data_IF_180015977039
#
_entry.id   IF_180015977039
#
_cell.length_a   1.000
_cell.length_b   1.000
_cell.length_c   1.000
_cell.angle_alpha   90.00
_cell.angle_beta   90.00
_cell.angle_gamma   90.00
#
_symmetry.space_group_name_H-M   'P 1'
#
loop_
_entity.id
_entity.type
_entity.pdbx_description
1 polymer ?
#
# COMPACT_ATOMS: atom_id res chain seq x y z
N UNK A 1 -17.50 -2.34 5.95
CA UNK A 1 -16.84 -1.88 6.53
C UNK A 1 -15.97 -0.57 5.75
N UNK A 2 -16.01 -0.34 4.61
CA UNK A 2 -15.54 0.90 3.96
C UNK A 2 -15.76 1.90 4.19
N UNK A 3 -17.02 2.05 5.09
CA UNK A 3 -17.31 3.73 5.52
C UNK A 3 -16.31 4.29 6.57
N UNK A 4 -15.59 3.89 7.46
CA UNK A 4 -14.83 3.92 8.34
C UNK A 4 -13.36 4.56 7.75
N UNK A 5 -12.70 3.66 6.52
CA UNK A 5 -11.82 4.47 5.92
C UNK A 5 -11.78 5.96 5.90
N UNK A 6 -13.21 6.18 5.11
CA UNK A 6 -13.08 7.55 4.78
C UNK A 6 -13.30 8.72 5.60
N UNK A 7 -13.76 8.46 6.95
CA UNK A 7 -13.69 9.82 8.24
C UNK A 7 -12.54 9.95 8.33
N UNK A 8 -10.76 8.64 8.48
CA UNK A 8 -9.74 8.52 8.48
C UNK A 8 -9.00 9.46 7.33
N UNK A 9 -9.26 9.62 6.46
CA UNK A 9 -9.11 10.09 5.09
C UNK A 9 -9.66 11.28 5.00
N UNK A 10 -10.45 11.93 5.89
CA UNK A 10 -10.94 13.18 5.76
C UNK A 10 -10.74 14.32 7.06
N UNK A 11 -9.59 13.39 8.05
CA UNK A 11 -9.27 13.97 8.70
C UNK A 11 -10.49 14.25 9.71
N UNK A 12 -11.12 13.54 10.25
CA UNK A 12 -11.79 13.15 10.86
C UNK A 12 -12.34 12.81 12.34
N UNK A 13 -11.10 11.90 12.33
CA UNK A 13 -11.40 11.12 13.94
C UNK A 13 -9.93 12.22 14.41
N UNK A 14 -10.30 12.92 15.56
CA UNK A 14 -9.95 13.80 16.94
C UNK A 14 -9.36 13.49 18.25
N UNK A 15 -8.49 13.86 18.56
CA UNK A 15 -7.66 13.34 20.30
C UNK A 15 -8.19 12.37 20.59
N UNK A 16 -7.45 11.08 19.33
CA UNK A 16 -7.52 10.05 19.71
C UNK A 16 -5.94 9.47 20.84
N UNK A 17 -6.10 9.05 22.09
CA UNK A 17 -5.10 8.52 22.99
C UNK A 17 -5.59 6.90 23.09
N UNK A 18 -4.72 6.41 23.48
CA UNK A 18 -4.35 5.25 24.18
C UNK A 18 -4.15 4.99 25.65
N UNK A 19 -5.13 4.56 26.60
CA UNK A 19 -4.55 5.04 28.04
C UNK A 19 -4.98 3.29 28.63
N UNK A 20 -4.14 2.62 28.88
CA UNK A 20 -4.27 1.57 29.66
C UNK A 20 -4.89 0.38 28.67
N UNK A 21 -4.93 0.32 27.76
CA UNK A 21 -5.47 -0.66 26.43
C UNK A 21 -6.54 0.20 26.08
N UNK A 22 -6.75 1.14 26.38
CA UNK A 22 -8.58 2.18 26.18
C UNK A 22 -8.10 2.93 25.19
N UNK A 23 -8.39 2.62 23.63
CA UNK A 23 -8.38 3.30 22.59
C UNK A 23 -9.87 4.51 22.91
N UNK A 24 -9.41 5.87 22.70
CA UNK A 24 -10.32 6.68 23.22
C UNK A 24 -10.52 8.10 22.07
N UNK A 25 -11.09 8.08 20.97
CA UNK A 25 -11.36 9.58 20.32
C UNK A 25 -12.70 10.27 20.00
N UNK A 26 -12.93 11.31 19.40
CA UNK A 26 -13.96 11.78 18.80
C UNK A 26 -14.11 11.60 17.53
N UNK A 27 -14.98 11.23 16.84
CA UNK A 27 -14.98 10.98 15.17
C UNK A 27 -16.34 12.19 14.71
N UNK A 28 -15.67 13.05 14.07
CA UNK A 28 -16.85 13.83 13.83
C UNK A 28 -17.48 13.98 12.09
N UNK A 29 -18.54 14.01 12.03
CA UNK A 29 -19.14 13.62 10.83
C UNK A 29 -20.54 14.77 10.35
N UNK A 30 -21.67 14.68 10.39
CA UNK A 30 -23.09 15.16 10.31
C UNK A 30 -23.27 15.85 12.04
N UNK A 31 -22.77 14.79 12.95
CA UNK A 31 -22.37 15.30 14.30
C UNK A 31 -21.43 14.36 14.73
N UNK A 32 -20.72 14.92 16.02
CA UNK A 32 -19.25 14.51 16.33
C UNK A 32 -19.88 13.18 17.92
N UNK A 33 -19.25 12.13 17.40
CA UNK A 33 -19.48 10.99 17.98
C UNK A 33 -18.22 10.64 19.14
N UNK A 34 -18.51 10.53 20.63
CA UNK A 34 -17.27 9.84 21.24
C UNK A 34 -16.97 8.44 21.10
N UNK A 35 -15.78 7.97 20.99
CA UNK A 35 -15.59 6.70 20.45
C UNK A 35 -14.50 5.65 21.77
N UNK A 36 -14.93 4.85 22.41
CA UNK A 36 -13.99 4.17 23.24
C UNK A 36 -13.84 2.98 22.83
N UNK A 37 -12.24 1.94 23.26
CA UNK A 37 -12.56 0.48 22.53
C UNK A 37 -11.62 -0.06 23.24
N UNK A 38 -11.69 -1.08 23.83
CA UNK A 38 -10.69 -1.49 25.28
C UNK A 38 -10.10 -2.96 24.17
N UNK A 39 -8.62 -2.55 24.26
CA UNK A 39 -7.72 -3.84 23.91
C UNK A 39 -7.39 -4.43 24.61
N UNK A 40 -6.92 -6.03 24.56
CA UNK A 40 -6.70 -7.22 25.45
C UNK A 40 -5.23 -7.30 24.55
N UNK A 41 -4.31 -7.10 24.37
CA UNK A 41 -2.85 -6.83 24.12
C UNK A 41 -3.09 -6.27 22.88
N UNK A 42 -3.34 -6.91 21.42
CA UNK A 42 -4.01 -6.48 19.72
C UNK A 42 -5.08 -6.73 19.51
N UNK A 43 -5.84 -7.34 20.26
CA UNK A 43 -7.46 -7.65 20.20
C UNK A 43 -8.07 -7.07 20.73
N UNK A 44 -9.26 -6.28 19.98
CA UNK A 44 -10.38 -6.12 20.35
C UNK A 44 -11.28 -6.85 21.31
N UNK A 45 -11.34 -6.45 22.83
CA UNK A 45 -11.76 -6.84 23.60
C UNK A 45 -13.56 -5.99 23.58
N UNK A 46 -13.82 -4.77 23.61
CA UNK A 46 -14.96 -4.33 23.39
C UNK A 46 -14.88 -2.80 22.30
N UNK A 47 -16.23 -2.85 21.95
CA UNK A 47 -16.20 -1.37 21.59
C UNK A 47 -17.26 -0.76 21.75
N UNK A 48 -17.51 0.50 21.99
CA UNK A 48 -18.70 1.54 22.17
C UNK A 48 -18.57 2.99 21.62
N UNK A 49 -19.81 3.08 21.04
CA UNK A 49 -19.65 4.59 20.18
C UNK A 49 -21.45 5.22 20.59
N UNK A 50 -21.19 6.74 20.98
CA UNK A 50 -22.25 7.60 21.14
C UNK A 50 -23.37 7.66 20.17
N UNK A 51 -23.01 6.84 18.95
CA UNK A 51 -24.05 7.24 17.61
C UNK A 51 -25.02 5.99 17.56
N UNK A 52 -26.41 6.59 17.38
CA UNK A 52 -27.82 5.91 17.16
C UNK A 52 -27.48 4.40 16.82
N UNK A 53 -26.54 4.06 15.79
CA UNK A 53 -26.63 3.38 15.29
C UNK A 53 -25.81 2.17 15.89
N UNK A 54 -24.80 2.64 16.83
CA UNK A 54 -24.33 1.45 18.12
C UNK A 54 -25.20 1.34 18.67
N UNK A 55 -26.12 1.94 19.48
CA UNK A 55 -26.81 2.02 20.42
C UNK A 55 -28.08 0.87 19.97
N UNK A 56 -28.29 -0.04 18.84
CA UNK A 56 -28.61 -0.84 18.55
C UNK A 56 -27.55 -2.27 19.09
N UNK A 57 -27.05 -2.02 19.70
CA UNK A 57 -25.44 -3.41 19.64
C UNK A 57 -25.12 -3.44 18.56
N UNK A 58 -24.62 -3.12 17.05
CA UNK A 58 -24.11 -3.04 16.01
C UNK A 58 -22.79 -2.50 15.99
N UNK A 59 -21.50 -2.87 15.57
CA UNK A 59 -20.57 -2.07 14.87
C UNK A 59 -20.66 -1.30 14.16
N UNK A 60 -20.64 0.15 14.65
CA UNK A 60 -21.00 1.31 13.39
C UNK A 60 -18.97 1.74 12.88
N UNK A 61 -19.40 2.64 11.79
CA UNK A 61 -18.31 2.91 11.42
C UNK A 61 -17.39 3.57 11.98
N UNK A 62 -18.08 4.69 13.08
CA UNK A 62 -17.21 5.75 13.71
C UNK A 62 -16.39 4.86 14.65
N UNK A 63 -16.66 2.93 15.06
CA UNK A 63 -15.10 2.59 15.50
C UNK A 63 -14.51 1.73 14.77
N UNK A 64 -14.86 1.80 13.58
CA UNK A 64 -13.86 1.22 12.54
C UNK A 64 -12.72 2.29 11.79
N UNK A 65 -13.33 3.89 11.70
CA UNK A 65 -12.41 4.78 11.66
C UNK A 65 -11.23 5.09 12.70
N UNK A 66 -11.68 4.91 14.17
CA UNK A 66 -10.62 4.76 15.50
C UNK A 66 -9.98 4.06 14.75
N UNK A 67 -10.02 2.72 15.07
CA UNK A 67 -8.99 1.55 14.55
C UNK A 67 -8.35 1.90 13.61
N UNK A 68 -8.67 1.92 12.37
CA UNK A 68 -7.91 2.66 11.59
C UNK A 68 -6.92 3.72 11.51
N UNK A 69 -7.51 4.95 12.33
CA UNK A 69 -6.62 5.95 12.83
C UNK A 69 -5.58 5.13 13.43
N UNK A 70 -5.90 4.40 14.66
CA UNK A 70 -4.89 3.57 15.53
C UNK A 70 -3.53 3.06 14.70
N UNK A 71 -3.95 2.60 13.86
CA UNK A 71 -3.49 1.46 13.35
C UNK A 71 -2.42 2.26 12.79
N UNK A 72 -2.60 3.14 12.06
CA UNK A 72 -1.70 4.64 11.10
C UNK A 72 -0.55 5.12 12.00
N UNK A 73 -0.85 5.29 13.48
CA UNK A 73 -0.55 5.96 14.35
C UNK A 73 0.68 4.86 14.85
N UNK A 74 0.45 3.62 14.53
CA UNK A 74 1.18 2.67 15.02
C UNK A 74 2.52 2.58 14.40
N UNK A 75 2.08 2.84 12.75
CA UNK A 75 2.89 2.57 11.80
C UNK A 75 3.91 4.10 11.91
N UNK A 76 3.83 5.04 12.29
CA UNK A 76 4.16 6.10 12.55
C UNK A 76 5.37 6.30 13.76
N UNK A 77 4.76 5.69 14.93
CA UNK A 77 5.06 5.30 16.13
C UNK A 77 6.73 4.98 16.12
N UNK A 78 6.10 3.38 15.34
CA UNK A 78 7.54 2.33 14.91
C UNK A 78 8.63 3.19 14.28
N UNK A 79 8.22 3.86 13.42
CA UNK A 79 9.03 4.26 12.30
C UNK A 79 10.13 5.46 12.75
N UNK A 80 9.46 6.08 14.04
CA UNK A 80 9.99 6.87 14.92
C UNK A 80 11.17 6.59 16.04
N UNK A 81 10.62 5.06 16.82
CA UNK A 81 11.73 4.22 17.67
C UNK A 81 12.74 3.66 16.78
N UNK A 82 12.63 3.31 15.70
CA UNK A 82 14.03 2.86 14.84
C UNK A 82 14.69 4.08 14.47
N UNK A 83 14.38 5.35 14.67
CA UNK A 83 15.11 6.59 14.56
C UNK A 83 15.98 6.62 16.10
N UNK A 84 15.04 6.69 17.27
CA UNK A 84 15.59 6.97 18.22
C UNK A 84 16.77 5.84 18.63
N UNK A 85 16.37 4.50 18.49
CA UNK A 85 17.54 2.95 18.77
C UNK A 85 18.23 3.84 17.82
N UNK A 86 18.61 4.05 16.86
CA UNK A 86 19.91 4.71 15.87
C UNK A 86 20.95 6.02 16.22
N UNK A 87 20.18 6.48 17.22
CA UNK A 87 20.98 7.62 18.08
C UNK A 87 22.10 7.48 18.77
N UNK A 88 21.56 6.54 20.00
CA UNK A 88 22.42 6.14 20.99
C UNK A 88 23.91 5.04 21.13
N UNK A 89 23.82 4.97 19.57
CA UNK A 89 25.02 4.41 19.15
C UNK A 89 26.67 4.82 18.94
N UNK A 90 26.27 5.86 18.32
CA UNK A 90 27.78 6.96 17.78
C UNK A 90 27.85 8.07 18.19
N UNK A 91 28.75 8.87 19.78
CA UNK A 91 29.12 9.25 20.24
C UNK A 91 30.85 9.25 19.81
N UNK A 92 31.01 9.45 18.64
CA UNK A 92 32.38 9.66 18.24
C UNK A 92 32.61 10.61 16.70
N UNK A 93 33.11 11.98 17.11
CA UNK A 93 32.98 13.36 16.24
C UNK A 93 33.28 13.25 14.43
N UNK A 94 31.90 13.29 14.04
CA UNK A 94 32.05 14.55 13.04
C UNK A 94 31.13 15.33 12.16
N UNK A 95 31.11 16.30 12.39
CA UNK A 95 30.39 17.10 11.76
C UNK A 95 29.39 16.23 10.39
N UNK A 96 28.40 16.14 9.92
CA UNK A 96 27.78 16.74 8.58
C UNK A 96 26.06 16.80 8.44
N UNK A 97 26.07 17.84 8.48
CA UNK A 97 24.85 18.85 7.59
C UNK A 97 23.52 17.56 6.75
N UNK A 98 22.61 17.44 7.39
CA UNK A 98 21.50 16.67 6.33
C UNK A 98 21.60 17.57 5.34
N UNK A 99 22.05 17.61 4.39
CA UNK A 99 21.76 18.09 3.09
C UNK A 99 20.78 16.70 2.35
N UNK A 100 19.28 16.98 1.77
CA UNK A 100 18.74 16.89 0.59
C UNK A 100 19.84 16.23 0.00
N UNK A 101 20.50 15.54 -0.24
CA UNK A 101 21.50 14.61 -1.43
C UNK A 101 20.83 14.38 -2.67
N UNK A 102 20.61 14.87 -3.80
CA UNK A 102 20.46 14.62 -4.98
C UNK A 102 21.39 13.51 -5.38
N UNK A 103 20.85 12.13 -5.94
CA UNK A 103 21.63 10.97 -6.02
C UNK A 103 22.67 12.06 -7.29
N UNK A 104 23.80 11.33 -7.25
CA UNK A 104 25.15 12.07 -8.14
C UNK A 104 24.60 11.40 -9.56
N UNK A 105 24.89 12.11 -10.59
CA UNK A 105 24.85 11.69 -12.00
C UNK A 105 25.57 10.27 -12.39
N UNK A 106 26.49 9.96 -11.32
CA UNK A 106 27.11 8.92 -11.40
C UNK A 106 26.56 7.61 -10.84
N UNK A 107 25.67 8.06 -9.99
CA UNK A 107 25.03 6.85 -8.69
C UNK A 107 23.99 6.28 -9.65
N UNK A 108 23.26 7.53 -10.57
CA UNK A 108 21.92 6.80 -11.23
C UNK A 108 22.20 6.60 -12.58
N UNK A 109 23.59 6.88 -13.34
CA UNK A 109 24.06 5.96 -14.49
C UNK A 109 24.61 4.30 -13.86
N UNK A 110 25.26 4.37 -13.03
CA UNK A 110 26.00 2.96 -12.49
C UNK A 110 24.18 2.08 -12.36
N UNK A 111 23.50 2.84 -11.94
CA UNK A 111 22.00 1.84 -11.32
C UNK A 111 21.40 1.38 -12.68
N UNK A 112 21.18 2.81 -13.79
CA UNK A 112 20.27 2.30 -15.20
C UNK A 112 21.14 0.75 -15.78
N UNK A 113 22.74 0.52 -15.82
CA UNK A 113 23.31 -0.31 -16.26
C UNK A 113 23.19 -1.74 -15.49
N UNK A 114 22.92 -1.44 -14.05
CA UNK A 114 23.34 -2.45 -13.08
C UNK A 114 21.43 -3.10 -12.77
N UNK A 115 20.70 -2.25 -12.49
CA UNK A 115 19.30 -2.55 -12.14
C UNK A 115 18.82 -3.36 -13.04
N UNK A 116 18.11 -4.15 -12.67
CA UNK A 116 17.19 -5.64 -13.61
C UNK A 116 15.59 -5.50 -13.05
N UNK A 117 14.59 -5.66 -13.32
CA UNK A 117 13.65 -5.75 -13.43
C UNK A 117 12.58 -6.22 -13.82
N UNK A 118 12.30 -7.57 -13.55
CA UNK A 118 11.41 -8.38 -14.13
C UNK A 118 10.08 -8.89 -12.96
N UNK A 119 9.24 -8.40 -14.33
CA UNK A 119 7.21 -8.69 -13.65
C UNK A 119 6.62 -9.84 -14.06
N UNK A 120 6.25 -10.50 -13.63
CA UNK A 120 5.09 -11.77 -13.53
C UNK A 120 3.49 -11.58 -13.28
N UNK A 121 3.09 -11.12 -14.46
CA UNK A 121 1.13 -10.54 -14.12
C UNK A 121 0.46 -11.70 -15.33
N UNK A 122 -0.50 -12.11 -14.48
CA UNK A 122 -1.56 -12.05 -15.43
C UNK A 122 -2.29 -11.82 -16.52
N UNK A 123 -2.16 -12.31 -17.78
CA UNK A 123 -2.61 -11.63 -19.02
C UNK A 123 -3.99 -11.10 -19.11
N UNK A 124 -4.92 -11.51 -17.74
CA UNK A 124 -6.47 -11.12 -18.16
C UNK A 124 -6.94 -10.95 -16.86
N UNK A 125 -7.66 -9.94 -16.55
CA UNK A 125 -8.02 -9.67 -15.53
C UNK A 125 -10.10 -9.54 -15.79
N UNK A 126 -10.76 -9.73 -14.81
CA UNK A 126 -12.63 -9.61 -15.01
C UNK A 126 -12.50 -8.82 -13.99
N UNK A 127 -14.17 -8.63 -13.54
CA UNK A 127 -14.86 -7.76 -12.37
C UNK A 127 -14.74 -8.80 -11.39
N UNK A 128 -14.87 -10.50 -11.65
CA UNK A 128 -15.00 -10.99 -10.76
C UNK A 128 -13.80 -11.86 -10.02
N UNK A 129 -12.66 -11.77 -11.09
CA UNK A 129 -11.49 -11.66 -10.37
C UNK A 129 -11.16 -10.28 -9.51
N UNK A 130 -11.41 -9.45 -9.47
CA UNK A 130 -11.29 -8.36 -8.87
C UNK A 130 -12.17 -8.75 -7.81
N UNK A 131 -13.41 -8.83 -7.47
CA UNK A 131 -14.39 -9.23 -6.67
C UNK A 131 -13.88 -10.28 -5.54
N UNK A 132 -13.06 -11.47 -5.94
CA UNK A 132 -12.60 -12.28 -5.32
C UNK A 132 -11.13 -11.66 -4.51
N UNK A 133 -10.81 -10.38 -4.90
CA UNK A 133 -9.48 -10.41 -4.01
C UNK A 133 -8.20 -11.29 -4.85
N UNK A 134 -7.96 -11.65 -6.15
CA UNK A 134 -7.46 -12.80 -6.56
C UNK A 134 -6.29 -11.34 -7.36
N UNK A 135 -5.14 -11.76 -6.72
CA UNK A 135 -4.18 -11.36 -7.31
C UNK A 135 -3.22 -11.18 -8.77
N UNK A 136 -3.49 -10.23 -9.38
CA UNK A 136 -3.08 -10.15 -11.05
C UNK A 136 -1.33 -10.02 -11.15
N UNK A 137 -0.71 -9.49 -9.85
CA UNK A 137 0.62 -9.61 -10.03
C UNK A 137 1.17 -10.64 -9.51
N UNK A 138 1.77 -11.68 -9.81
CA UNK A 138 2.60 -12.55 -8.83
C UNK A 138 3.87 -12.27 -8.61
N UNK A 139 4.39 -11.72 -9.24
CA UNK A 139 6.09 -11.35 -8.09
C UNK A 139 6.26 -10.30 -9.17
N UNK A 140 7.33 -8.85 -8.70
CA UNK A 140 8.16 -7.69 -9.23
C UNK A 140 9.27 -8.41 -8.42
N UNK A 141 10.31 -8.91 -9.53
CA UNK A 141 11.29 -9.25 -8.98
C UNK A 141 12.73 -7.53 -9.48
N UNK A 142 13.32 -7.31 -8.46
CA UNK A 142 14.05 -5.90 -8.74
C UNK A 142 15.41 -6.44 -8.40
N UNK A 143 16.38 -6.55 -9.65
CA UNK A 143 18.08 -7.10 -8.98
C UNK A 143 19.43 -6.13 -8.86
N UNK A 144 19.95 -6.18 -8.07
CA UNK A 144 20.95 -5.06 -8.66
C UNK A 144 21.96 -6.15 -8.87
N UNK A 145 22.97 -6.24 -9.72
CA UNK A 145 23.70 -7.00 -10.60
C UNK A 145 25.29 -6.09 -10.27
N UNK A 146 25.47 -5.29 -9.35
CA UNK A 146 26.62 -4.46 -9.50
C UNK A 146 27.07 -4.17 -7.87
N UNK A 147 28.38 -4.19 -7.59
CA UNK A 147 29.15 -4.01 -6.52
C UNK A 147 28.50 -2.79 -5.82
N UNK A 148 27.69 -2.26 -6.42
CA UNK A 148 27.28 -1.08 -5.26
C UNK A 148 26.13 -1.50 -4.76
N UNK A 149 26.07 -0.56 -3.53
CA UNK A 149 24.25 -0.91 -3.07
C UNK A 149 23.42 0.53 -2.89
N UNK A 150 22.28 0.75 -3.82
CA UNK A 150 21.29 1.98 -3.52
C UNK A 150 20.28 1.66 -2.53
N UNK A 151 19.84 2.94 -2.52
CA UNK A 151 18.93 3.03 -1.03
C UNK A 151 17.70 4.09 -1.64
N UNK A 152 16.85 3.57 -1.02
CA UNK A 152 15.49 4.95 -1.00
C UNK A 152 15.09 4.32 -2.46
N UNK A 153 15.23 3.09 -2.94
CA UNK A 153 14.41 3.03 -4.79
C UNK A 153 12.76 2.70 -4.46
N UNK A 154 12.13 3.32 -5.00
CA UNK A 154 10.40 3.55 -5.15
C UNK A 154 10.15 2.69 -6.60
N UNK A 155 9.71 1.40 -6.32
CA UNK A 155 8.69 0.83 -7.53
C UNK A 155 7.32 1.63 -7.25
N UNK A 156 7.13 2.29 -8.72
CA UNK A 156 6.26 3.09 -9.54
C UNK A 156 4.98 1.77 -10.03
N UNK A 157 3.67 1.65 -9.63
CA UNK A 157 3.06 1.10 -11.04
C UNK A 157 1.72 1.46 -10.87
N UNK A 158 1.37 1.70 -12.24
CA UNK A 158 0.62 2.57 -13.16
C UNK A 158 -0.02 1.80 -14.33
N UNK A 159 -0.92 2.22 -14.75
CA UNK A 159 -1.46 1.88 -15.70
C UNK A 159 -2.37 3.43 -17.32
N UNK A 160 -2.34 2.57 -18.69
CA UNK A 160 -2.54 3.89 -18.90
C UNK A 160 -3.93 4.00 -19.13
N UNK A 161 -5.07 3.47 -18.42
CA UNK A 161 -6.73 3.36 -18.41
C UNK A 161 -6.76 3.20 -16.77
N UNK A 162 -8.33 4.04 -16.60
CA UNK A 162 -8.47 4.07 -15.50
C UNK A 162 -8.60 2.58 -14.91
N UNK A 163 -8.10 1.57 -14.83
CA UNK A 163 -8.09 0.22 -14.77
C UNK A 163 -7.64 -0.18 -13.23
N UNK A 164 -6.02 0.65 -13.42
CA UNK A 164 -5.98 0.45 -12.29
C UNK A 164 -4.62 2.03 -11.18
N UNK A 165 -5.32 1.86 -10.05
CA UNK A 165 -5.17 3.46 -9.35
C UNK A 165 -3.16 3.44 -9.36
N UNK A 166 -2.27 4.39 -9.16
CA UNK A 166 -1.27 4.08 -9.02
C UNK A 166 -1.06 3.66 -7.75
N UNK A 167 0.11 2.98 -7.50
CA UNK A 167 0.76 2.48 -6.35
C UNK A 167 2.09 3.00 -6.38
N UNK A 168 2.86 2.85 -5.60
CA UNK A 168 4.39 3.51 -4.80
C UNK A 168 4.66 2.57 -4.11
N UNK A 169 5.61 1.44 -4.10
CA UNK A 169 6.09 0.66 -3.20
C UNK A 169 8.00 1.22 -3.05
N UNK A 170 7.98 1.17 -1.52
CA UNK A 170 9.67 1.45 -1.19
C UNK A 170 10.34 0.44 -1.05
N UNK A 171 11.47 0.51 -1.58
CA UNK A 171 12.82 -0.23 -1.59
C UNK A 171 13.84 0.24 -0.42
N UNK A 172 13.82 0.07 0.72
CA UNK A 172 14.64 0.69 1.21
C UNK A 172 16.22 0.99 1.04
N UNK A 173 16.62 -0.39 1.07
CA UNK A 173 17.86 -0.67 0.74
C UNK A 173 18.00 -1.70 -0.81
N UNK A 174 18.95 -2.03 -1.41
CA UNK A 174 19.18 -2.85 -2.72
C UNK A 174 20.52 -3.09 -2.33
N UNK A 175 21.11 -4.05 -1.62
CA UNK A 175 22.35 -4.42 -1.49
C UNK A 175 23.28 -4.84 -2.81
N UNK A 176 24.64 -4.84 -2.58
CA UNK A 176 25.25 -5.74 -4.04
C UNK A 176 24.68 -7.27 -4.55
N UNK A 177 24.54 -7.39 -5.34
CA UNK A 177 24.00 -8.82 -5.90
C UNK A 177 22.37 -9.35 -5.36
N UNK A 178 22.10 -8.27 -4.76
CA UNK A 178 20.44 -8.71 -3.86
C UNK A 178 19.43 -8.66 -5.19
N UNK A 179 18.64 -9.59 -4.40
CA UNK A 179 17.35 -9.93 -5.48
C UNK A 179 16.36 -9.46 -4.54
N UNK A 180 15.38 -8.16 -4.99
CA UNK A 180 14.28 -8.31 -4.08
C UNK A 180 12.89 -8.56 -4.58
N UNK A 181 12.31 -9.74 -4.32
CA UNK A 181 10.45 -10.14 -4.43
C UNK A 181 9.77 -9.35 -3.85
N UNK A 182 8.63 -8.61 -4.87
CA UNK A 182 7.45 -7.78 -4.23
C UNK A 182 6.53 -9.39 -4.77
N UNK A 183 5.60 -9.84 -3.63
CA UNK A 183 4.75 -10.60 -3.66
C UNK A 183 3.55 -10.62 -3.94
N UNK A 184 2.44 -10.39 -4.35
CA UNK A 184 1.31 -10.57 -4.08
C UNK A 184 1.08 -9.17 -3.68
N UNK A 185 1.72 -7.96 -4.32
CA UNK A 185 1.00 -6.48 -4.40
C UNK A 185 -0.32 -6.74 -4.90
N UNK A 186 -1.12 -6.09 -3.89
CA UNK A 186 -2.38 -6.20 -4.13
C UNK A 186 -2.64 -4.36 -4.58
N UNK A 187 -2.72 -4.60 -6.31
CA UNK A 187 -2.95 -3.45 -6.68
C UNK A 187 -4.70 -2.91 -6.38
N UNK A 188 -4.78 -1.51 -6.04
CA UNK A 188 -6.07 -0.80 -6.24
C UNK A 188 -6.72 -0.75 -7.62
N UNK A 189 -7.63 -2.43 -8.02
CA UNK A 189 -8.20 -2.34 -9.22
C UNK A 189 -9.37 -1.29 -9.44
N UNK A 190 -9.84 -1.05 -9.82
CA UNK A 190 -10.80 0.06 -10.31
C UNK A 190 -12.23 -1.23 -10.70
N UNK A 191 -13.18 -1.81 -9.16
CA UNK A 191 -14.11 -2.35 -9.88
C UNK A 191 -15.18 -1.68 -10.91
N UNK A 192 -15.35 -0.62 -10.50
CA UNK A 192 -16.49 0.01 -11.18
C UNK A 192 -15.98 0.14 -12.85
N UNK A 193 -14.94 0.06 -12.95
CA UNK A 193 -14.35 0.31 -14.33
C UNK A 193 -14.73 -0.83 -14.78
N UNK A 194 -14.13 -1.75 -14.25
CA UNK A 194 -14.50 -3.10 -14.77
C UNK A 194 -16.58 -3.76 -14.86
N UNK A 195 -16.66 -3.27 -13.89
CA UNK A 195 -18.39 -3.35 -14.34
C UNK A 195 -18.76 -2.64 -15.26
N UNK A 196 -18.41 -1.54 -15.96
CA UNK A 196 -18.88 -0.73 -16.94
C UNK A 196 -18.45 -1.12 -18.32
N UNK A 197 -17.79 -2.20 -18.47
CA UNK A 197 -17.24 -2.88 -19.67
C UNK A 197 -18.24 -3.57 -20.18
N UNK A 198 -18.21 -2.98 -21.23
CA UNK A 198 -19.23 -3.83 -22.19
C UNK A 198 -18.42 -4.67 -23.19
N UNK A 199 -17.59 -4.55 -23.46
CA UNK A 199 -16.07 -4.99 -24.43
C UNK A 199 -14.91 -5.82 -23.99
N UNK A 200 -14.24 -6.12 -24.19
CA UNK A 200 -12.95 -6.29 -23.82
C UNK A 200 -12.25 -5.24 -24.28
N UNK A 201 -11.10 -4.74 -23.37
CA UNK A 201 -9.86 -4.05 -23.97
C UNK A 201 -9.04 -4.50 -23.63
N UNK A 202 -7.48 -4.06 -24.33
CA UNK A 202 -5.93 -3.95 -24.14
C UNK A 202 -6.06 -2.89 -23.37
N UNK A 203 -4.88 -2.94 -21.84
CA UNK A 203 -4.68 -2.05 -21.21
C UNK A 203 -2.81 -2.49 -20.79
N UNK A 204 -1.79 -1.30 -20.68
CA UNK A 204 -0.78 -2.04 -20.13
C UNK A 204 -0.54 -1.27 -18.41
N UNK A 205 -0.27 -2.02 -18.31
CA UNK A 205 0.62 -1.80 -16.81
C UNK A 205 2.18 -1.42 -17.17
N UNK A 206 2.14 -0.57 -15.67
CA UNK A 206 3.62 0.27 -16.25
C UNK A 206 4.53 -0.41 -14.78
N UNK A 207 5.33 -0.29 -14.77
CA UNK A 207 6.48 -0.94 -13.43
C UNK A 207 8.09 0.06 -13.63
N UNK A 208 8.13 0.89 -12.82
CA UNK A 208 9.25 2.26 -12.87
C UNK A 208 9.63 1.66 -11.51
N UNK A 209 10.78 1.58 -11.69
CA UNK A 209 11.98 1.69 -10.81
C UNK A 209 12.59 3.20 -10.55
N UNK A 210 12.16 4.04 -9.69
CA UNK A 210 13.04 5.39 -9.42
C UNK A 210 13.98 5.16 -8.04
N UNK A 211 15.10 6.43 -8.22
CA UNK A 211 15.69 6.54 -7.11
C UNK A 211 15.57 8.12 -7.31
N UNK A 212 15.04 8.87 -6.24
CA UNK A 212 14.17 10.38 -6.22
C UNK A 212 13.19 10.38 -7.57
N UNK A 213 13.30 11.16 -7.82
CA UNK A 213 12.96 11.68 -9.38
C UNK A 213 13.65 11.26 -10.27
N UNK A 214 14.29 10.12 -10.64
CA UNK A 214 14.79 9.83 -11.96
C UNK A 214 14.53 8.11 -12.12
N UNK A 215 14.02 8.15 -13.23
CA UNK A 215 13.82 6.92 -13.82
C UNK A 215 14.96 5.82 -13.90
N UNK A 216 15.14 4.54 -12.94
CA UNK A 216 16.12 3.94 -13.57
C UNK A 216 15.92 2.57 -14.46
N UNK A 217 14.88 2.20 -14.43
CA UNK A 217 14.33 0.99 -15.53
C UNK A 217 12.70 1.07 -15.31
N UNK A 218 12.06 0.30 -16.40
CA UNK A 218 10.93 0.36 -17.02
C UNK A 218 10.58 -0.68 -17.35
N UNK A 219 9.61 -2.13 -17.26
CA UNK A 219 8.66 -2.58 -18.12
C UNK A 219 7.34 -2.49 -18.07
N UNK A 220 6.44 -2.91 -18.98
CA UNK A 220 4.90 -2.82 -19.41
C UNK A 220 4.65 -4.37 -19.61
N UNK A 221 3.50 -4.27 -18.81
CA UNK A 221 3.02 -5.87 -19.42
C UNK A 221 1.14 -5.41 -20.22
N UNK A 222 1.40 -5.98 -20.90
CA UNK A 222 -0.48 -6.16 -21.64
C UNK A 222 -0.97 -6.83 -20.87
N UNK A 223 -2.23 -6.42 -20.62
CA UNK A 223 -3.35 -7.00 -19.91
C UNK A 223 -5.01 -6.79 -20.53
N UNK A 224 -5.28 -7.93 -20.66
CA UNK A 224 -6.58 -8.02 -21.10
C UNK A 224 -7.73 -8.17 -20.21
N UNK A 225 -8.63 -6.61 -20.14
CA UNK A 225 -9.48 -7.09 -19.43
C UNK A 225 -10.65 -6.79 -19.84
N UNK A 226 -11.23 -8.36 -19.45
CA UNK A 226 -12.67 -8.60 -20.59
C UNK A 226 -14.03 -7.82 -19.78
N UNK A 227 -14.93 -7.57 -20.63
CA UNK A 227 -16.35 -7.28 -19.88
C UNK A 227 -16.81 -7.83 -18.66
N UNK A 228 -17.81 -7.53 -18.17
CA UNK A 228 -18.45 -7.93 -17.13
C UNK A 228 -18.85 -9.32 -17.30
N UNK A 229 -19.90 -9.67 -18.21
CA UNK A 229 -19.72 -11.06 -18.37
C UNK A 229 -19.19 -11.79 -19.38
N UNK A 230 -18.17 -11.86 -19.90
CA UNK A 230 -16.68 -12.42 -20.17
C UNK A 230 -16.56 -13.36 -19.22
N UNK A 231 -16.27 -14.42 -19.58
CA UNK A 231 -15.41 -15.31 -18.38
C UNK A 231 -14.02 -15.83 -18.84
N UNK A 232 -12.92 -15.54 -17.66
CA UNK A 232 -11.76 -15.63 -18.31
C UNK A 232 -10.92 -17.26 -18.11
N UNK A 233 -11.90 -18.00 -18.95
CA UNK A 233 -11.21 -19.45 -18.86
C UNK A 233 -11.22 -20.38 -17.40
N UNK A 234 -10.81 -21.55 -17.75
CA UNK A 234 -10.55 -22.65 -16.44
C UNK A 234 -9.74 -22.31 -15.56
N UNK A 235 -8.49 -21.17 -15.65
CA UNK A 235 -7.32 -21.01 -14.65
C UNK A 235 -7.60 -20.17 -13.67
N UNK A 236 -8.71 -20.01 -13.41
CA UNK A 236 -9.31 -19.72 -12.17
C UNK A 236 -10.59 -19.55 -11.57
N UNK A 237 -10.98 -21.15 -11.93
CA UNK A 237 -12.31 -21.66 -11.66
C UNK A 237 -12.00 -21.83 -10.36
N UNK A 238 -11.21 -22.21 -9.45
CA UNK A 238 -11.14 -22.42 -7.79
C UNK A 238 -11.73 -21.02 -7.30
N UNK A 239 -10.43 -19.93 -7.14
CA UNK A 239 -10.91 -18.56 -6.85
C UNK A 239 -12.38 -17.60 -7.58
N UNK A 240 -13.10 -18.49 -8.31
CA UNK A 240 -14.06 -17.99 -8.78
C UNK A 240 -15.40 -18.93 -7.83
N UNK A 241 -14.95 -20.13 -7.83
CA UNK A 241 -16.32 -20.98 -6.75
C UNK A 241 -16.35 -21.40 -5.81
N UNK A 242 -15.30 -20.61 -5.11
CA UNK A 242 -15.08 -20.32 -3.45
C UNK A 242 -15.66 -19.46 -3.30
#
# INVERSE_FOLDING_TARGET
LNGGKDYVQNHSVHNLTCNGGTLSADVEGLDSFHVSIRLDSDTVESMECGCPYAQTGSNCKHMAAVLFAWEDMKVDEEAEQEKEEKKEFSNDSTSNNTQNIKPDSNTIANARNSIKLSVDVDEVINYAIQQNGVNIISDVCVKNNSQNEYNDLILRIDSDSALIEKSEVGIQKLRSEEEVHIKNEKLKINGDYLASLTERISCSIHFCVMIGNQEIISDSKEVTALAFDQWPGLKYTPELLA
#
